data_IF_202030921018
#
_entry.id   IF_202030921018
#
_cell.length_a   1.000
_cell.length_b   1.000
_cell.length_c   1.000
_cell.angle_alpha   90.00
_cell.angle_beta   90.00
_cell.angle_gamma   90.00
#
_symmetry.space_group_name_H-M   'P 1'
#
loop_
_entity.id
_entity.type
_entity.pdbx_description
1 polymer ?
#
# COMPACT_ATOMS: atom_id res chain seq x y z
N UNK A 1 -12.09 12.43 9.58
CA UNK A 1 -11.82 11.59 9.96
C UNK A 1 -13.09 10.36 10.25
N UNK A 2 -13.94 9.55 9.65
CA UNK A 2 -14.60 8.53 10.94
C UNK A 2 -14.42 7.99 11.82
N UNK A 3 -15.22 7.94 12.68
CA UNK A 3 -14.27 7.25 13.98
C UNK A 3 -13.47 5.87 14.30
N UNK A 4 -12.15 5.84 14.33
CA UNK A 4 -11.30 5.05 14.01
C UNK A 4 -11.68 3.67 15.36
N UNK A 5 -11.97 2.62 15.48
CA UNK A 5 -11.99 1.74 16.29
C UNK A 5 -10.31 1.75 17.01
N UNK A 6 -10.10 1.73 18.52
CA UNK A 6 -8.66 1.44 18.96
C UNK A 6 -8.80 0.69 20.05
N UNK A 7 -7.52 0.02 20.48
CA UNK A 7 -7.37 -0.81 21.18
C UNK A 7 -7.17 0.20 23.09
N UNK A 8 -7.32 -0.32 23.60
CA UNK A 8 -6.70 -0.18 25.15
C UNK A 8 -5.51 0.68 25.29
N UNK A 9 -4.74 0.50 24.59
CA UNK A 9 -3.22 1.15 24.64
C UNK A 9 -3.62 2.23 23.62
N UNK A 10 -4.64 2.67 22.81
CA UNK A 10 -4.29 3.93 21.53
C UNK A 10 -4.27 3.39 20.38
N UNK A 11 -3.68 2.31 20.15
CA UNK A 11 -3.60 1.80 18.75
C UNK A 11 -4.87 1.30 18.11
N UNK A 12 -4.83 1.79 16.73
CA UNK A 12 -5.99 1.22 16.24
C UNK A 12 -6.16 -0.07 16.06
N UNK A 13 -7.57 -0.36 16.01
CA UNK A 13 -7.89 -1.68 16.45
C UNK A 13 -7.87 -1.71 14.73
N UNK A 14 -6.97 -3.51 14.39
CA UNK A 14 -6.78 -3.76 13.10
C UNK A 14 -7.24 -5.60 12.83
N UNK A 15 -7.76 -5.94 11.82
CA UNK A 15 -7.87 -5.25 10.63
C UNK A 15 -8.99 -4.50 10.28
N UNK A 16 -8.90 -3.54 9.64
CA UNK A 16 -9.72 -1.69 9.64
C UNK A 16 -10.01 -1.88 8.16
N UNK A 17 -11.54 -1.78 7.81
CA UNK A 17 -12.10 -1.49 6.81
C UNK A 17 -11.87 0.09 6.72
N UNK A 18 -10.90 0.80 5.44
CA UNK A 18 -11.15 2.03 5.23
C UNK A 18 -11.93 2.10 3.52
N UNK A 19 -12.96 2.77 3.39
CA UNK A 19 -13.55 2.85 1.77
C UNK A 19 -13.54 1.43 1.36
N UNK A 20 -12.81 0.93 0.24
CA UNK A 20 -12.60 -0.60 -0.38
C UNK A 20 -10.92 -1.51 0.05
N UNK A 21 -10.42 -0.86 1.08
CA UNK A 21 -9.16 -0.99 1.37
C UNK A 21 -9.48 -1.83 2.58
N UNK A 22 -9.31 -2.89 2.97
CA UNK A 22 -8.56 -3.37 4.17
C UNK A 22 -7.80 -3.34 4.44
N UNK A 23 -6.95 -2.71 5.87
CA UNK A 23 -6.02 -2.36 6.15
C UNK A 23 -5.83 -3.60 7.51
N UNK A 24 -4.39 -4.58 7.33
CA UNK A 24 -4.09 -5.54 7.85
C UNK A 24 -3.34 -5.22 8.73
N UNK A 25 -2.45 -4.21 8.54
CA UNK A 25 -1.39 -3.69 9.43
C UNK A 25 -0.63 -2.35 8.91
N UNK A 26 -0.64 -1.72 9.51
CA UNK A 26 -0.10 -0.33 9.27
C UNK A 26 1.45 -0.76 9.38
N UNK A 27 2.21 -1.35 9.45
CA UNK A 27 4.23 -1.50 9.56
C UNK A 27 4.98 -0.50 10.73
N UNK A 28 5.69 -0.52 10.07
CA UNK A 28 6.79 0.62 10.31
C UNK A 28 7.36 1.45 10.20
N UNK A 29 7.43 2.70 10.76
CA UNK A 29 8.11 4.06 10.38
C UNK A 29 9.84 3.59 9.82
N UNK A 30 10.37 3.89 8.51
CA UNK A 30 12.28 4.00 8.28
C UNK A 30 12.45 5.14 8.21
N UNK A 31 13.33 5.60 9.11
CA UNK A 31 13.98 6.70 8.88
C UNK A 31 15.05 7.15 8.25
N UNK A 32 15.13 5.91 7.36
CA UNK A 32 16.19 6.35 6.31
C UNK A 32 15.93 6.74 5.03
N UNK A 33 16.68 7.62 4.41
CA UNK A 33 15.81 7.71 3.07
C UNK A 33 15.75 7.33 1.77
N UNK A 34 14.94 7.31 1.18
CA UNK A 34 13.85 6.30 0.36
C UNK A 34 13.10 5.58 0.83
N UNK A 35 12.28 5.58 2.22
CA UNK A 35 11.29 5.08 3.02
C UNK A 35 10.16 5.87 2.87
N UNK A 36 10.34 7.23 2.89
CA UNK A 36 9.50 8.59 2.98
C UNK A 36 9.83 9.84 1.53
N UNK A 37 9.11 10.90 1.57
CA UNK A 37 9.20 11.66 0.69
C UNK A 37 8.34 13.10 1.50
N UNK A 38 8.47 14.16 0.96
CA UNK A 38 8.07 15.16 1.49
C UNK A 38 6.33 14.63 2.01
N UNK A 39 5.49 14.26 1.11
CA UNK A 39 4.09 13.84 1.00
C UNK A 39 4.18 12.41 1.25
N UNK A 40 4.64 11.71 1.77
CA UNK A 40 4.67 10.53 1.82
C UNK A 40 5.52 9.57 2.53
N UNK A 41 5.27 8.61 3.44
CA UNK A 41 5.82 7.77 4.45
C UNK A 41 5.18 6.18 4.02
N UNK A 42 6.02 5.28 4.00
CA UNK A 42 6.25 3.90 3.07
C UNK A 42 6.56 3.03 4.81
N UNK A 43 5.10 2.74 5.44
CA UNK A 43 5.68 1.59 6.62
C UNK A 43 6.34 0.43 6.27
N UNK A 44 7.28 -0.27 6.52
CA UNK A 44 7.54 -1.45 6.33
C UNK A 44 6.31 -2.52 6.64
N UNK A 45 6.20 -3.61 6.46
CA UNK A 45 4.89 -4.41 6.71
C UNK A 45 3.90 -3.47 6.88
N UNK A 46 3.55 -2.45 5.95
CA UNK A 46 2.49 -2.33 5.83
C UNK A 46 1.38 -3.28 5.27
N UNK A 47 0.59 -3.81 5.28
CA UNK A 47 -0.42 -4.68 4.87
C UNK A 47 -1.91 -3.80 4.22
N UNK A 48 -2.47 -4.61 3.04
CA UNK A 48 -3.67 -3.86 2.61
C UNK A 48 -4.24 -5.09 1.72
N UNK A 49 -5.36 -5.38 2.38
CA UNK A 49 -6.35 -6.05 1.15
C UNK A 49 -7.22 -4.99 -0.39
N UNK A 50 -7.24 -5.15 -1.40
CA UNK A 50 -7.64 -4.46 -2.36
C UNK A 50 -8.84 -5.45 -3.19
N UNK A 51 -10.10 -5.35 -3.56
CA UNK A 51 -10.95 -6.30 -4.48
C UNK A 51 -10.28 -5.69 -6.08
N UNK A 52 -10.15 -6.36 -6.82
CA UNK A 52 -9.97 -6.33 -8.25
C UNK A 52 -9.58 -6.98 -9.22
N UNK A 53 -10.31 -6.71 -10.40
CA UNK A 53 -9.98 -8.06 -11.35
C UNK A 53 -8.94 -8.76 -11.30
N UNK A 54 -9.33 -10.17 -11.86
CA UNK A 54 -8.36 -11.66 -11.60
C UNK A 54 -7.32 -11.12 -12.81
N UNK A 55 -6.08 -11.19 -13.03
CA UNK A 55 -5.40 -11.42 -13.52
C UNK A 55 -4.88 -12.72 -14.62
N UNK A 56 -6.33 -13.99 -14.16
CA UNK A 56 -5.94 -15.45 -14.91
C UNK A 56 -7.54 -15.62 -15.25
N UNK A 57 -8.77 -15.07 -14.61
CA UNK A 57 -9.76 -15.65 -15.04
C UNK A 57 -11.14 -13.70 -15.68
N UNK A 58 -10.77 -14.02 -17.18
CA UNK A 58 -11.48 -12.98 -16.98
C UNK A 58 -13.12 -12.39 -16.23
N UNK A 59 -13.42 -13.71 -15.66
CA UNK A 59 -14.94 -13.25 -15.04
C UNK A 59 -14.91 -13.06 -13.96
N UNK A 60 -13.92 -12.90 -13.26
CA UNK A 60 -14.21 -12.79 -11.83
C UNK A 60 -13.11 -11.20 -11.19
N UNK A 61 -13.16 -11.40 -9.67
CA UNK A 61 -12.57 -10.24 -9.44
C UNK A 61 -12.15 -10.96 -8.32
N UNK A 62 -10.92 -10.67 -7.84
CA UNK A 62 -10.20 -11.43 -6.40
C UNK A 62 -10.07 -10.48 -5.68
N UNK A 63 -9.00 -10.89 -4.57
CA UNK A 63 -8.82 -9.94 -3.83
C UNK A 63 -7.39 -9.98 -3.71
N UNK A 64 -6.84 -8.82 -3.78
CA UNK A 64 -5.41 -8.71 -4.03
C UNK A 64 -4.58 -7.69 -2.64
N UNK A 65 -3.64 -9.01 -1.95
CA UNK A 65 -2.74 -8.41 -0.83
C UNK A 65 -1.77 -7.80 -1.31
N UNK A 66 -1.74 -6.11 -0.75
CA UNK A 66 -0.43 -5.52 -1.03
C UNK A 66 0.44 -5.15 0.01
N UNK A 67 1.58 -5.68 -0.01
CA UNK A 67 2.67 -6.06 1.19
C UNK A 67 3.68 -5.00 0.68
N UNK A 68 4.64 -4.13 1.56
CA UNK A 68 5.51 -3.28 1.84
C UNK A 68 6.59 -3.54 2.34
N UNK A 69 7.96 -4.37 1.10
CA UNK A 69 8.77 -5.06 2.03
C UNK A 69 10.54 -4.09 2.31
N UNK A 70 10.98 -4.49 3.27
CA UNK A 70 12.37 -3.29 3.20
C UNK A 70 13.49 -3.69 1.90
N UNK A 71 13.32 -4.71 1.93
CA UNK A 71 13.71 -5.17 0.61
C UNK A 71 13.82 -6.46 -0.15
N UNK A 72 14.40 -6.62 -1.31
CA UNK A 72 13.87 -8.02 -2.02
C UNK A 72 15.17 -8.25 -2.79
N UNK A 73 15.12 -9.59 -3.12
CA UNK A 73 16.47 -10.14 -3.82
C UNK A 73 16.58 -9.81 -5.37
N UNK A 74 15.74 -9.62 -5.89
CA UNK A 74 15.47 -9.50 -7.27
C UNK A 74 16.05 -7.29 -7.43
N UNK A 75 15.88 -7.06 -6.09
CA UNK A 75 16.59 -5.75 -6.34
C UNK A 75 17.49 -5.60 -5.37
N UNK A 76 18.69 -6.11 -5.23
CA UNK A 76 20.11 -6.12 -4.63
C UNK A 76 20.78 -4.85 -4.18
N UNK A 77 19.97 -3.48 -5.22
CA UNK A 77 20.71 -2.35 -5.02
C UNK A 77 19.89 -1.34 -4.80
N UNK A 78 18.88 -1.73 -4.61
CA UNK A 78 17.62 -0.81 -4.25
C UNK A 78 17.81 -0.20 -2.61
N UNK A 79 17.61 0.86 -2.75
CA UNK A 79 17.49 1.26 -1.17
C UNK A 79 16.44 1.48 -0.32
N UNK A 80 14.99 1.75 -1.15
CA UNK A 80 13.90 2.30 -0.89
C UNK A 80 13.23 1.05 -0.53
N UNK A 81 11.74 0.92 -0.78
CA UNK A 81 10.59 -0.06 -0.21
C UNK A 81 10.41 -0.67 -1.52
N UNK A 82 9.91 -2.20 -1.36
CA UNK A 82 9.95 -2.86 -2.36
C UNK A 82 8.12 -3.26 -2.28
N UNK A 83 7.40 -3.11 -2.93
CA UNK A 83 6.33 -2.93 -3.45
C UNK A 83 5.95 -4.22 -3.84
N UNK A 84 5.04 -5.04 -3.13
CA UNK A 84 4.49 -6.51 -3.22
C UNK A 84 3.06 -6.58 -3.57
N UNK A 85 2.59 -7.59 -4.19
CA UNK A 85 1.07 -7.66 -4.29
C UNK A 85 1.01 -8.95 -4.83
N UNK A 86 0.37 -9.89 -3.94
CA UNK A 86 -0.24 -10.83 -4.46
C UNK A 86 -1.99 -11.78 -4.23
N UNK A 87 -2.41 -11.49 -5.83
CA UNK A 87 -3.81 -12.02 -6.11
C UNK A 87 -3.90 -13.32 -5.18
N UNK A 88 -5.31 -13.21 -4.51
CA UNK A 88 -5.96 -14.75 -4.09
C UNK A 88 -5.79 -15.57 -5.01
N UNK A 89 -5.99 -15.60 -5.92
CA UNK A 89 -5.71 -16.66 -6.88
C UNK A 89 -4.83 -17.28 -7.64
N UNK A 90 -3.65 -16.62 -6.99
CA UNK A 90 -2.39 -16.84 -7.56
C UNK A 90 -1.45 -16.45 -6.38
N UNK A 91 -1.26 -17.29 -5.17
CA UNK A 91 -0.86 -16.87 -4.72
C UNK A 91 0.78 -17.13 -4.68
N UNK A 92 1.35 -18.27 -5.75
CA UNK A 92 2.53 -18.06 -5.83
C UNK A 92 3.71 -17.48 -6.85
N UNK A 93 3.12 -16.69 -7.45
CA UNK A 93 2.68 -15.22 -8.06
C UNK A 93 2.97 -13.97 -8.32
N UNK A 94 3.45 -13.54 -7.13
CA UNK A 94 3.40 -12.04 -6.56
C UNK A 94 4.07 -11.03 -7.69
N UNK A 95 3.74 -9.81 -7.97
CA UNK A 95 3.88 -9.35 -8.45
C UNK A 95 4.65 -7.97 -8.06
N UNK A 96 5.94 -7.85 -8.11
CA UNK A 96 7.28 -7.59 -6.83
C UNK A 96 7.96 -6.06 -7.57
N UNK A 97 7.35 -4.69 -7.44
CA UNK A 97 8.17 -3.74 -8.11
C UNK A 97 8.98 -2.95 -6.94
N UNK A 98 9.55 -2.01 -7.15
CA UNK A 98 10.38 -0.74 -6.46
C UNK A 98 9.50 0.73 -6.56
N UNK A 99 8.09 0.66 -6.94
CA UNK A 99 7.34 2.03 -6.46
C UNK A 99 5.78 0.94 -6.74
N UNK A 100 4.83 1.73 -6.29
CA UNK A 100 3.73 0.89 -5.92
C UNK A 100 2.77 1.58 -7.19
N UNK A 101 3.22 2.45 -8.21
CA UNK A 101 2.45 2.60 -9.40
C UNK A 101 2.96 1.40 -10.75
N UNK A 102 4.43 0.98 -10.18
CA UNK A 102 4.87 -0.03 -11.75
C UNK A 102 4.20 -1.51 -11.27
N UNK A 103 3.78 -1.85 -9.58
CA UNK A 103 3.40 -2.81 -9.48
C UNK A 103 1.95 -2.92 -9.62
N UNK A 104 1.18 -2.04 -9.15
CA UNK A 104 -0.55 -1.85 -10.04
C UNK A 104 -0.41 -1.75 -11.62
N UNK A 105 0.44 -0.85 -12.28
CA UNK A 105 0.16 -1.35 -13.64
C UNK A 105 0.76 -2.36 -14.26
N UNK A 106 1.54 -3.42 -13.73
CA UNK A 106 1.52 -4.34 -13.62
C UNK A 106 0.27 -5.43 -13.79
N UNK A 107 -0.05 -5.19 -12.93
CA UNK A 107 -1.91 -5.94 -12.22
C UNK A 107 -2.47 -5.50 -13.19
N UNK A 108 -2.89 -4.37 -13.46
CA UNK A 108 -3.72 -3.71 -14.60
C UNK A 108 -3.33 -4.82 -16.05
N UNK A 109 -2.25 -4.38 -16.56
CA UNK A 109 -1.77 -5.00 -17.44
C UNK A 109 -2.19 -6.38 -17.81
N UNK A 110 -1.80 -7.21 -16.92
CA UNK A 110 -2.12 -8.82 -16.65
C UNK A 110 -3.66 -8.97 -16.69
N UNK A 111 -4.17 -8.12 -15.84
CA UNK A 111 -5.97 -8.03 -15.74
C UNK A 111 -6.71 -7.95 -17.39
N UNK A 112 -6.04 -6.95 -17.76
CA UNK A 112 -6.16 -6.17 -18.81
C UNK A 112 -6.26 -7.37 -20.40
N UNK A 113 -4.82 -8.16 -20.66
CA UNK A 113 -4.53 -9.19 -21.70
C UNK A 113 -5.99 -9.75 -21.36
N UNK A 114 -6.39 -10.66 -20.10
CA UNK A 114 -6.97 -11.50 -19.76
C UNK A 114 -8.46 -11.60 -20.75
N UNK A 115 -8.64 -10.47 -20.94
CA UNK A 115 -9.88 -9.40 -21.06
C UNK A 115 -9.25 -9.10 -22.63
N UNK A 116 -8.71 -9.31 -23.15
CA UNK A 116 -8.35 -8.26 -24.73
C UNK A 116 -8.88 -7.33 -24.74
N UNK A 117 -8.42 -6.36 -23.59
CA UNK A 117 -8.43 -5.14 -23.55
C UNK A 117 -7.20 -4.10 -23.25
N UNK A 118 -7.49 -3.01 -23.70
CA UNK A 118 -5.89 -2.45 -23.35
C UNK A 118 -5.92 -2.28 -21.54
N UNK A 119 -4.88 -1.70 -20.83
CA UNK A 119 -4.47 -1.28 -19.69
C UNK A 119 -5.41 -0.21 -19.08
N UNK A 120 -6.18 -0.25 -17.63
CA UNK A 120 -6.37 1.39 -17.48
C UNK A 120 -5.08 1.81 -17.08
N UNK A 121 -4.84 3.22 -17.96
CA UNK A 121 -3.67 4.02 -17.84
C UNK A 121 -3.23 4.85 -16.56
N UNK A 122 -4.95 5.06 -15.97
CA UNK A 122 -4.79 5.96 -14.85
C UNK A 122 -4.87 5.39 -13.33
N UNK A 123 -4.64 4.03 -13.27
CA UNK A 123 -4.46 3.37 -12.47
C UNK A 123 -3.55 3.95 -11.19
N UNK A 124 -3.68 4.07 -10.06
CA UNK A 124 -3.11 4.98 -9.40
C UNK A 124 -2.51 3.88 -8.17
N UNK A 125 -1.12 3.68 -7.85
CA UNK A 125 -1.10 2.35 -7.42
C UNK A 125 -0.77 2.64 -5.95
N UNK A 126 -1.05 3.75 -5.29
CA UNK A 126 -0.98 4.76 -4.19
C UNK A 126 -1.81 4.66 -3.68
N UNK A 127 -3.20 4.86 -4.53
CA UNK A 127 -4.71 4.54 -4.18
C UNK A 127 -4.98 3.20 -3.73
N UNK A 128 -4.76 2.27 -5.15
CA UNK A 128 -4.73 1.26 -5.07
C UNK A 128 -4.41 -0.25 -3.52
N UNK A 129 -2.70 0.89 -2.88
CA UNK A 129 -2.13 0.09 -1.98
C UNK A 129 -3.15 0.41 -0.72
N UNK A 130 -4.29 1.57 -0.84
CA UNK A 130 -5.14 2.08 0.58
C UNK A 130 -4.17 4.12 0.80
N UNK A 131 -3.18 3.37 0.52
CA UNK A 131 -2.05 4.58 0.85
C UNK A 131 -2.97 6.13 1.10
N UNK A 132 -3.45 6.39 -0.37
CA UNK A 132 -3.28 7.72 -0.82
C UNK A 132 -4.86 8.28 0.40
N UNK A 133 -5.50 7.28 1.11
CA UNK A 133 -6.44 7.31 1.87
C UNK A 133 -6.46 8.11 3.25
N UNK A 134 -7.20 9.94 3.43
CA UNK A 134 -6.80 10.59 4.56
C UNK A 134 -6.84 9.70 5.85
N UNK A 135 -7.56 8.87 6.55
CA UNK A 135 -7.49 7.44 6.91
C UNK A 135 -6.06 6.83 7.22
N UNK A 136 -6.01 6.06 6.44
CA UNK A 136 -4.75 5.60 6.17
C UNK A 136 -3.32 6.38 6.56
N UNK A 137 -3.44 7.72 5.84
CA UNK A 137 -2.27 8.65 6.10
C UNK A 137 -2.02 9.12 7.85
N UNK A 138 -3.50 9.60 8.20
CA UNK A 138 -3.17 10.07 9.41
C UNK A 138 -3.31 8.71 10.48
N UNK A 139 -3.34 7.55 10.20
CA UNK A 139 -2.83 6.45 10.82
C UNK A 139 -1.51 6.05 10.65
N UNK A 140 -0.91 6.63 9.79
CA UNK A 140 0.62 6.17 9.62
C UNK A 140 1.22 7.66 10.32
N UNK A 141 0.50 8.64 10.56
CA UNK A 141 1.36 9.94 10.75
C UNK A 141 1.35 9.38 12.31
N UNK A 142 0.55 8.60 12.72
CA UNK A 142 0.75 8.15 14.25
C UNK A 142 1.89 7.16 14.77
N UNK A 143 2.25 6.52 13.90
CA UNK A 143 3.03 5.45 14.06
C UNK A 143 4.51 6.13 14.62
N UNK A 144 4.94 5.17 15.54
CA UNK A 144 6.05 5.29 16.20
C UNK A 144 7.55 6.27 14.94
N UNK A 145 8.19 7.13 15.24
CA UNK A 145 8.98 7.61 14.32
C UNK A 145 8.28 8.61 13.45
N UNK A 146 7.05 8.78 12.87
CA UNK A 146 6.95 9.40 11.71
C UNK A 146 7.04 10.80 12.15
N UNK A 147 6.50 11.23 13.22
CA UNK A 147 7.15 12.95 13.93
C UNK A 147 8.68 13.27 13.77
N UNK A 148 9.10 12.44 14.19
CA UNK A 148 10.54 12.41 13.86
C UNK A 148 11.57 13.25 12.27
N UNK A 149 10.22 12.95 11.17
CA UNK A 149 10.64 12.83 9.77
C UNK A 149 10.01 14.59 9.33
N UNK A 150 9.44 14.91 10.16
CA UNK A 150 8.83 16.77 10.27
C UNK A 150 10.05 17.31 10.42
N UNK A 151 11.11 17.64 11.26
CA UNK A 151 12.41 18.05 11.02
C UNK A 151 13.24 17.75 9.85
N UNK A 152 12.63 16.73 9.17
CA UNK A 152 13.81 16.05 8.33
C UNK A 152 13.18 16.89 6.56
N UNK A 153 11.77 17.55 6.43
CA UNK A 153 11.25 18.07 5.71
C UNK A 153 10.24 16.86 5.20
N UNK A 154 9.07 16.29 5.99
CA UNK A 154 8.26 15.51 5.98
C UNK A 154 7.44 16.70 6.38
N UNK A 155 6.13 16.64 4.90
CA UNK A 155 4.87 17.66 5.34
C UNK A 155 3.95 16.77 6.34
N UNK A 156 3.71 17.13 7.29
CA UNK A 156 2.40 16.45 8.52
C UNK A 156 1.07 17.37 7.65
N UNK A 157 0.07 16.22 7.37
CA UNK A 157 -1.07 16.49 6.97
C UNK A 157 -1.86 16.72 8.25
N UNK A 158 -2.73 17.92 8.61
CA UNK A 158 -3.58 17.83 9.30
C UNK A 158 -5.32 17.11 9.21
N UNK A 159 -5.05 15.99 9.55
CA UNK A 159 -6.20 15.07 8.89
C UNK A 159 -7.20 15.29 9.77
N UNK A 160 -7.92 15.98 9.74
CA UNK A 160 -9.63 16.34 10.82
C UNK A 160 -10.16 15.10 11.15
N UNK A 161 -10.14 15.06 12.41
CA UNK A 161 -11.60 13.91 12.88
C UNK A 161 -12.24 14.33 12.46
#
# INVERSE_FOLDING_TARGET
>A
VPVIPRLPNGSPDLPLQVGKWKIKTLGQVIPHDGFWTESHIWPVGFESDVKYLSMKDPRQEVMYTSTILPSHAFFPQHRGPIFQIIPADQPNTPIIRVSPRDAWQEVAKHAARVRDKPPNPHISGTEQFGLASAVTKHLIQQLPGAAALIGRGYRWEDIAE
#
